data_IF_888645935765
#
_entry.id   IF_888645935765
#
_cell.length_a   1.000
_cell.length_b   1.000
_cell.length_c   1.000
_cell.angle_alpha   90.00
_cell.angle_beta   90.00
_cell.angle_gamma   90.00
#
_symmetry.space_group_name_H-M   'P 1'
#
loop_
_entity.id
_entity.type
_entity.pdbx_description
1 polymer ?
#
# COMPACT_ATOMS: atom_id res chain seq x y z
N UNK A 1 29.19 25.01 5.63
CA UNK A 1 27.57 24.80 6.06
C UNK A 1 27.16 24.40 4.56
N UNK A 2 27.75 25.05 2.85
CA UNK A 2 27.10 24.58 2.23
C UNK A 2 27.26 23.49 1.46
N UNK A 3 28.56 22.62 1.81
CA UNK A 3 28.22 21.40 1.58
C UNK A 3 27.67 20.61 1.83
N UNK A 4 27.10 20.57 3.03
CA UNK A 4 26.01 19.36 3.36
C UNK A 4 24.86 19.33 2.88
N UNK A 5 24.41 20.75 2.77
CA UNK A 5 22.83 20.86 2.18
C UNK A 5 23.03 20.43 0.38
N UNK A 6 24.41 20.63 -0.23
CA UNK A 6 24.02 20.28 -1.97
C UNK A 6 24.30 18.60 -1.24
N UNK A 7 25.18 18.33 -0.82
CA UNK A 7 25.21 16.85 -0.47
C UNK A 7 23.82 16.06 0.00
N UNK A 8 22.92 16.61 0.80
CA UNK A 8 21.86 16.28 1.11
C UNK A 8 20.23 16.41 -0.34
N UNK A 9 20.47 17.43 -1.02
CA UNK A 9 20.14 17.93 -2.07
C UNK A 9 20.18 16.82 -3.24
N UNK A 10 21.44 16.84 -3.33
CA UNK A 10 22.11 15.77 -4.53
C UNK A 10 21.45 14.22 -4.32
N UNK A 11 21.56 13.89 -3.00
CA UNK A 11 21.11 12.62 -2.57
C UNK A 11 19.31 11.88 -2.74
N UNK A 12 19.07 13.21 -2.20
CA UNK A 12 17.22 13.46 -2.40
C UNK A 12 17.28 13.37 -3.74
N UNK A 13 17.68 14.45 -4.75
CA UNK A 13 17.46 13.78 -6.12
C UNK A 13 17.65 12.91 -6.36
N UNK A 14 19.39 12.10 -6.66
CA UNK A 14 19.75 10.56 -6.89
C UNK A 14 18.64 9.76 -6.44
N UNK A 15 17.76 9.87 -5.04
CA UNK A 15 16.65 9.10 -4.82
C UNK A 15 15.51 9.15 -5.85
N UNK A 16 14.91 10.22 -5.86
CA UNK A 16 13.65 10.51 -6.54
C UNK A 16 14.44 10.09 -8.08
N UNK A 17 15.32 9.86 -8.39
CA UNK A 17 15.53 10.09 -9.79
C UNK A 17 15.15 7.92 -10.16
N UNK A 18 15.95 7.34 -9.20
CA UNK A 18 16.04 6.25 -9.10
C UNK A 18 14.11 5.22 -8.91
N UNK A 19 13.35 6.19 -8.53
CA UNK A 19 11.91 5.76 -8.42
C UNK A 19 11.53 5.69 -9.96
N UNK A 20 12.35 6.56 -10.80
CA UNK A 20 11.50 6.67 -12.62
C UNK A 20 11.79 5.22 -13.33
N UNK A 21 12.13 4.40 -12.51
CA UNK A 21 12.94 3.16 -13.18
C UNK A 21 11.56 2.15 -12.44
N UNK A 22 10.37 2.43 -12.52
CA UNK A 22 9.44 1.34 -12.49
C UNK A 22 9.39 0.14 -12.65
N UNK A 23 10.11 -0.69 -12.73
CA UNK A 23 9.88 -2.55 -12.92
C UNK A 23 8.52 -2.49 -12.57
N UNK A 24 7.64 -3.61 -13.64
CA UNK A 24 6.44 -3.78 -12.40
C UNK A 24 6.96 -4.51 -11.72
N UNK A 25 6.31 -3.65 -10.25
CA UNK A 25 6.41 -4.12 -8.60
C UNK A 25 5.73 -5.60 -8.13
N UNK A 26 5.35 -6.08 -9.06
CA UNK A 26 4.26 -7.33 -8.81
C UNK A 26 4.05 -8.46 -10.27
N UNK A 27 4.37 -9.54 -9.95
CA UNK A 27 3.97 -10.55 -11.25
C UNK A 27 2.85 -11.28 -11.02
N UNK A 28 1.88 -11.17 -9.83
CA UNK A 28 0.53 -11.64 -9.68
C UNK A 28 -0.28 -11.58 -10.68
N UNK A 29 -0.49 -13.03 -10.84
CA UNK A 29 -1.98 -12.99 -12.06
C UNK A 29 -3.09 -12.22 -11.20
N UNK A 30 -3.47 -12.17 -10.03
CA UNK A 30 -4.43 -11.43 -8.71
C UNK A 30 -4.35 -9.97 -9.62
N UNK A 31 -3.47 -9.83 -10.10
CA UNK A 31 -3.43 -8.34 -10.15
C UNK A 31 -3.72 -7.67 -11.87
N UNK A 32 -4.75 -8.60 -12.39
CA UNK A 32 -5.63 -8.42 -13.40
C UNK A 32 -6.93 -8.04 -12.73
N UNK A 33 -7.40 -8.26 -11.87
CA UNK A 33 -8.65 -7.75 -11.46
C UNK A 33 -8.33 -6.32 -10.75
N UNK A 34 -9.52 -5.09 -10.88
CA UNK A 34 -9.78 -3.95 -10.45
C UNK A 34 -8.30 -3.52 -10.54
N UNK A 35 -7.93 -2.86 -9.61
CA UNK A 35 -6.78 -1.68 -9.43
C UNK A 35 -5.62 -2.58 -9.42
N UNK A 36 -6.03 -4.13 -9.14
CA UNK A 36 -4.66 -4.59 -8.85
C UNK A 36 -4.12 -4.90 -7.41
N UNK A 37 -3.26 -5.19 -7.16
CA UNK A 37 -2.47 -5.64 -5.72
C UNK A 37 -3.02 -4.14 -4.51
N UNK A 38 -3.40 -3.98 -3.83
CA UNK A 38 -3.65 -3.15 -2.78
C UNK A 38 -2.33 -2.87 -1.91
N UNK A 39 -1.67 -1.51 -2.00
CA UNK A 39 -0.34 -1.33 -0.94
C UNK A 39 -0.74 -1.37 0.51
N UNK A 40 0.16 -2.01 1.11
CA UNK A 40 -0.03 -1.81 2.87
C UNK A 40 0.01 -0.30 3.30
N UNK A 41 -0.93 -0.07 3.90
CA UNK A 41 -1.00 1.30 4.22
C UNK A 41 -0.42 1.66 5.64
N UNK A 42 0.68 0.66 6.13
CA UNK A 42 0.69 1.44 7.17
C UNK A 42 3.12 1.24 7.23
N UNK A 43 3.38 2.24 8.20
CA UNK A 43 4.40 2.05 8.80
C UNK A 43 5.18 0.32 8.43
N UNK A 44 6.83 0.05 8.04
CA UNK A 44 7.63 -1.28 7.81
C UNK A 44 7.72 -2.04 9.00
N UNK A 45 7.42 -1.34 10.61
CA UNK A 45 7.28 -1.66 11.55
C UNK A 45 6.16 -2.68 11.81
N UNK A 46 5.09 -2.05 11.15
CA UNK A 46 3.51 -2.49 11.01
C UNK A 46 3.44 -4.07 10.47
N UNK A 47 4.35 -4.05 9.33
CA UNK A 47 4.48 -5.44 8.30
C UNK A 47 5.15 -6.22 9.57
N UNK A 48 5.67 -6.41 9.71
CA UNK A 48 6.03 -7.03 10.90
C UNK A 48 5.12 -7.40 12.03
N UNK A 49 4.22 -6.87 12.14
CA UNK A 49 3.34 -6.95 13.44
C UNK A 49 1.99 -7.28 12.25
N UNK A 50 1.94 -8.20 11.48
CA UNK A 50 0.59 -8.41 11.23
C UNK A 50 -0.29 -6.86 10.35
N UNK A 51 0.07 -5.84 10.28
CA UNK A 51 -0.09 -4.75 9.59
C UNK A 51 -0.92 -3.70 10.96
N UNK A 52 -1.00 -3.98 12.07
CA UNK A 52 -1.72 -3.21 13.21
C UNK A 52 -0.59 -1.66 13.16
N UNK A 53 -2.12 -0.77 13.37
CA UNK A 53 -1.59 0.61 12.94
C UNK A 53 -2.66 1.36 13.60
N UNK A 54 -3.69 1.51 13.72
CA UNK A 54 -4.86 2.56 14.10
C UNK A 54 -4.53 2.90 15.52
N UNK A 55 -4.62 1.83 16.00
CA UNK A 55 -3.57 2.12 17.60
C UNK A 55 -2.70 2.57 18.05
N UNK A 56 -1.54 2.13 16.69
CA UNK A 56 -0.22 2.48 17.18
C UNK A 56 0.28 3.89 17.28
N UNK A 57 1.06 4.62 18.26
CA UNK A 57 1.29 5.75 18.76
C UNK A 57 2.37 5.59 19.14
N UNK A 58 3.58 5.98 18.48
CA UNK A 58 5.29 6.03 18.61
C UNK A 58 5.98 7.60 18.29
N UNK A 59 6.50 7.55 18.98
CA UNK A 59 7.23 9.00 18.79
C UNK A 59 8.88 8.84 17.85
N UNK A 60 9.01 7.49 17.38
CA UNK A 60 10.40 6.96 16.57
C UNK A 60 9.90 7.04 14.95
N UNK A 61 8.49 6.75 14.86
CA UNK A 61 8.03 6.44 13.60
C UNK A 61 6.90 6.85 13.05
N UNK A 62 6.80 7.04 11.89
CA UNK A 62 5.88 7.94 10.95
C UNK A 62 4.33 6.72 10.39
N UNK A 63 3.61 7.19 11.71
CA UNK A 63 2.16 6.09 11.26
C UNK A 63 1.39 7.08 10.11
N UNK A 64 1.42 6.83 8.89
CA UNK A 64 0.45 7.69 8.13
C UNK A 64 -0.80 6.58 7.74
N UNK A 65 -0.93 5.19 8.76
CA UNK A 65 -2.32 4.98 8.65
C UNK A 65 -3.67 5.90 9.36
N UNK A 66 -2.79 5.89 10.83
CA UNK A 66 -3.77 6.92 12.02
C UNK A 66 -2.99 8.71 11.70
N UNK A 67 -3.66 9.53 11.45
CA UNK A 67 -2.87 10.74 11.53
C UNK A 67 -2.94 11.60 12.90
N UNK A 68 -3.99 11.13 13.09
CA UNK A 68 -3.67 11.57 14.76
C UNK A 68 -2.66 11.02 15.80
N UNK A 69 -2.03 9.79 14.91
CA UNK A 69 -0.49 9.75 15.82
C UNK A 69 0.22 10.70 15.53
N UNK A 70 0.56 11.70 14.58
CA UNK A 70 1.37 12.66 14.28
C UNK A 70 1.49 13.90 15.19
N UNK A 71 0.83 13.95 15.94
CA UNK A 71 0.41 14.48 17.77
C UNK A 71 1.48 14.09 18.30
N UNK A 72 2.15 12.81 18.54
CA UNK A 72 2.66 12.28 19.36
C UNK A 72 4.39 12.46 18.84
N UNK A 73 4.74 13.08 18.25
CA UNK A 73 6.18 13.33 18.07
C UNK A 73 6.85 14.24 18.87
N UNK A 74 7.98 13.90 19.13
CA UNK A 74 8.90 15.19 20.16
C UNK A 74 9.32 15.99 19.85
N UNK A 75 9.02 16.82 20.48
CA UNK A 75 9.99 18.72 20.33
C UNK A 75 11.22 18.17 19.86
N UNK A 76 11.61 19.02 18.65
CA UNK A 76 12.84 19.57 18.04
C UNK A 76 13.31 17.84 17.15
N UNK A 77 12.22 17.49 16.92
CA UNK A 77 12.45 16.00 16.01
C UNK A 77 12.04 16.10 14.88
N UNK A 78 12.88 15.92 13.92
CA UNK A 78 12.19 15.20 12.49
C UNK A 78 12.65 13.73 12.14
N UNK A 79 11.41 12.94 11.61
CA UNK A 79 11.53 11.87 11.02
C UNK A 79 11.35 11.66 9.72
N UNK A 80 12.54 11.18 9.44
CA UNK A 80 13.00 10.39 8.01
C UNK A 80 12.43 9.03 7.87
N UNK A 81 11.24 8.46 7.23
CA UNK A 81 11.11 6.91 7.10
C UNK A 81 10.76 6.25 5.96
N UNK A 82 11.80 5.27 5.49
CA UNK A 82 11.38 4.63 4.10
C UNK A 82 11.61 3.14 3.86
N UNK A 83 10.57 2.65 3.10
CA UNK A 83 10.81 0.96 3.35
C UNK A 83 10.88 0.79 1.91
N UNK A 84 11.64 -0.53 1.58
CA UNK A 84 11.41 -1.76 0.60
C UNK A 84 11.30 -2.72 0.62
N UNK A 85 10.39 -3.28 0.17
CA UNK A 85 9.95 -4.88 -0.07
C UNK A 85 10.87 -5.76 -0.78
N UNK A 86 11.32 -6.91 -0.82
CA UNK A 86 11.54 -7.79 -1.72
C UNK A 86 10.21 -8.93 -1.57
N UNK A 87 9.83 -9.36 -2.56
CA UNK A 87 8.56 -10.40 -2.72
C UNK A 87 9.29 -11.64 -3.67
N UNK A 88 8.95 -12.87 -2.99
CA UNK A 88 9.37 -14.17 -3.79
C UNK A 88 8.13 -14.89 -3.24
N UNK A 89 7.34 -15.04 -4.42
CA UNK A 89 6.34 -15.91 -4.61
C UNK A 89 6.18 -16.99 -6.09
N UNK A 90 6.08 -17.87 -5.09
CA UNK A 90 5.39 -19.56 -5.78
C UNK A 90 4.06 -19.51 -5.88
N UNK A 91 3.82 -19.48 -7.53
CA UNK A 91 1.85 -19.78 -7.94
C UNK A 91 2.51 -21.16 -8.78
N UNK A 92 1.13 -21.31 -8.03
CA UNK A 92 0.63 -23.08 -8.28
C UNK A 92 -0.66 -23.35 -8.90
N UNK A 93 -1.27 -23.90 -9.70
CA UNK A 93 -2.45 -24.64 -10.15
C UNK A 93 -2.93 -26.14 -10.54
N UNK A 94 -1.64 -26.77 -9.47
CA UNK A 94 -2.08 -28.23 -9.21
C UNK A 94 -0.92 -28.96 -10.09
N UNK A 95 -1.14 -28.20 -11.17
CA UNK A 95 -0.27 -29.18 -12.46
C UNK A 95 1.39 -28.09 -12.67
N UNK A 96 1.61 -27.08 -12.86
CA UNK A 96 2.43 -26.04 -13.17
C UNK A 96 2.91 -25.31 -11.49
N UNK A 97 3.82 -25.22 -11.73
CA UNK A 97 4.37 -24.29 -10.37
C UNK A 97 5.73 -22.82 -10.86
N UNK A 98 5.03 -22.21 -10.49
CA UNK A 98 5.78 -20.72 -11.43
C UNK A 98 6.33 -19.79 -10.29
N UNK A 99 7.82 -19.22 -10.17
CA UNK A 99 8.30 -18.67 -9.06
C UNK A 99 8.08 -17.01 -9.85
N UNK A 100 7.74 -16.36 -9.30
CA UNK A 100 8.40 -14.99 -9.33
C UNK A 100 9.35 -14.45 -8.05
N UNK A 101 10.19 -13.22 -8.56
CA UNK A 101 10.85 -12.73 -7.65
C UNK A 101 10.68 -10.90 -7.59
N UNK A 102 10.06 -10.00 -7.05
CA UNK A 102 9.71 -8.97 -7.04
C UNK A 102 10.82 -7.96 -6.33
N UNK A 103 10.98 -6.94 -6.25
CA UNK A 103 10.99 -5.28 -5.65
C UNK A 103 10.47 -4.38 -5.90
N UNK A 104 9.89 -3.90 -4.79
CA UNK A 104 9.50 -2.54 -4.83
C UNK A 104 9.40 -1.77 -3.79
N UNK A 105 9.59 -0.39 -4.40
CA UNK A 105 9.13 0.71 -3.36
C UNK A 105 7.81 0.91 -2.42
N UNK A 106 7.91 1.04 -1.06
CA UNK A 106 7.12 0.58 -0.17
C UNK A 106 6.48 1.91 0.30
N UNK A 107 7.37 3.31 0.77
CA UNK A 107 7.25 4.29 1.17
C UNK A 107 8.12 5.14 1.30
N UNK A 108 8.27 6.73 1.12
CA UNK A 108 8.95 7.81 1.48
C UNK A 108 8.25 8.62 2.62
N UNK A 109 8.25 9.01 3.98
CA UNK A 109 7.46 9.70 4.76
C UNK A 109 8.56 10.96 5.73
N UNK A 110 7.85 11.15 5.73
CA UNK A 110 8.70 12.54 6.98
C UNK A 110 7.43 12.87 7.76
N UNK A 111 8.20 13.24 8.99
CA UNK A 111 7.16 13.71 9.83
C UNK A 111 7.91 14.79 11.00
N UNK A 112 7.33 16.22 11.31
CA UNK A 112 8.15 16.96 12.12
C UNK A 112 6.94 17.58 13.08
N UNK A 113 7.23 17.81 14.22
CA UNK A 113 6.52 18.96 15.54
C UNK A 113 6.40 20.18 14.70
N UNK A 114 4.99 20.85 14.26
CA UNK A 114 4.93 21.89 13.47
C UNK A 114 4.52 23.10 15.45
N UNK A 115 3.86 22.32 16.06
CA UNK A 115 3.14 22.81 17.44
C UNK A 115 3.81 22.04 18.42
N UNK A 116 3.11 22.49 19.74
CA UNK A 116 3.30 21.63 21.37
C UNK A 116 1.74 20.66 21.04
N UNK A 117 1.23 20.99 20.18
CA UNK A 117 0.06 20.36 20.05
C UNK A 117 -0.22 19.67 18.34
N UNK A 118 0.69 20.51 17.19
CA UNK A 118 0.41 19.39 16.19
C UNK A 118 1.86 19.42 15.34
N UNK A 119 1.38 17.89 15.18
CA UNK A 119 2.67 17.23 14.11
C UNK A 119 2.14 17.58 12.76
N UNK A 120 3.03 17.58 11.60
CA UNK A 120 2.64 17.49 10.49
C UNK A 120 3.88 16.60 9.83
N UNK A 121 3.15 15.56 8.37
CA UNK A 121 3.56 14.70 7.74
C UNK A 121 3.49 14.91 6.51
N UNK A 122 4.62 14.32 5.94
CA UNK A 122 4.50 14.56 4.52
C UNK A 122 4.92 12.88 3.53
N UNK A 123 4.28 12.53 2.52
CA UNK A 123 5.20 11.61 2.14
C UNK A 123 4.40 10.81 0.76
N UNK A 124 4.94 9.61 -0.12
CA UNK A 124 4.92 9.15 -1.06
C UNK A 124 4.64 7.89 -0.74
N UNK A 125 3.70 7.26 -1.17
CA UNK A 125 2.92 5.93 -1.37
C UNK A 125 2.81 5.34 -2.43
N UNK A 126 3.05 4.09 -2.89
CA UNK A 126 2.17 3.17 -3.96
C UNK A 126 0.57 3.00 -3.49
N UNK A 127 -0.37 3.46 -4.29
CA UNK A 127 -1.98 2.63 -3.43
C UNK A 127 -2.50 1.47 -4.39
N UNK A 128 -1.88 1.06 -5.20
CA UNK A 128 -2.07 0.22 -5.98
C UNK A 128 -1.17 0.08 -6.97
N UNK A 129 -0.52 -1.77 -7.39
CA UNK A 129 0.32 -2.10 -8.02
C UNK A 129 -0.41 -3.24 -9.09
N UNK A 130 -0.21 -3.28 -10.27
CA UNK A 130 -0.44 -4.11 -11.35
C UNK A 130 0.92 -4.46 -12.48
N UNK A 131 0.84 -5.78 -12.69
CA UNK A 131 1.99 -6.12 -13.24
C UNK A 131 1.28 -7.77 -13.35
N UNK A 132 1.51 -8.45 -14.39
CA UNK A 132 1.00 -9.44 -15.04
C UNK A 132 1.39 -10.44 -16.20
N UNK A 133 2.03 -11.17 -16.56
CA UNK A 133 1.98 -11.82 -18.44
C UNK A 133 1.52 -13.19 -18.09
N UNK A 134 0.57 -13.16 -18.45
CA UNK A 134 -0.14 -14.77 -18.47
C UNK A 134 -0.33 -15.14 -19.77
N UNK A 135 0.17 -16.23 -20.43
CA UNK A 135 0.32 -17.15 -21.77
C UNK A 135 -0.74 -18.03 -21.99
N UNK A 136 -1.23 -18.50 -22.40
CA UNK A 136 -2.22 -19.61 -22.93
C UNK A 136 -2.11 -19.98 -24.11
N UNK A 137 -1.36 -21.37 -24.33
CA UNK A 137 -0.81 -22.16 -25.57
C UNK A 137 -2.48 -23.00 -26.00
N UNK A 138 -3.11 -22.52 -27.04
CA UNK A 138 -4.03 -23.72 -27.58
C UNK A 138 -3.72 -24.27 -29.19
N UNK A 139 -4.55 -25.27 -29.27
CA UNK A 139 -3.78 -25.92 -30.60
C UNK A 139 -3.92 -24.89 -31.78
N UNK A 140 -4.91 -24.34 -32.28
CA UNK A 140 -4.49 -23.11 -33.44
C UNK A 140 -4.59 -21.72 -32.55
N UNK A 141 -4.26 -21.23 -31.73
CA UNK A 141 -4.12 -20.03 -31.24
C UNK A 141 -3.27 -19.31 -29.89
N UNK A 142 -3.12 -18.89 -29.83
CA UNK A 142 -2.04 -18.13 -28.78
C UNK A 142 -2.56 -16.89 -27.87
N UNK A 143 -3.05 -17.21 -26.58
CA UNK A 143 -3.73 -15.90 -26.49
C UNK A 143 -2.61 -15.28 -24.97
N UNK A 144 -2.84 -14.48 -24.96
CA UNK A 144 -1.24 -13.66 -23.77
C UNK A 144 -2.45 -12.59 -23.19
N UNK A 145 -2.20 -12.29 -21.88
CA UNK A 145 -2.93 -11.45 -21.06
C UNK A 145 -1.61 -10.69 -20.38
N UNK A 146 -1.39 -9.61 -20.53
CA UNK A 146 -0.75 -8.41 -19.87
C UNK A 146 -1.19 -7.35 -19.07
N UNK A 147 -0.53 -6.94 -18.12
CA UNK A 147 -0.94 -5.42 -17.48
C UNK A 147 0.14 -5.37 -16.74
N UNK A 148 0.64 -4.03 -16.71
CA UNK A 148 0.87 -2.81 -16.05
C UNK A 148 0.74 -1.73 -15.76
N UNK A 149 1.39 -1.64 -14.50
CA UNK A 149 0.80 0.39 -13.80
C UNK A 149 0.65 0.04 -12.46
N UNK A 150 -0.27 0.64 -12.18
CA UNK A 150 -0.86 1.26 -11.08
C UNK A 150 -1.28 2.42 -10.54
N UNK A 151 -1.68 2.56 -8.85
CA UNK A 151 -1.61 4.22 -8.54
C UNK A 151 -1.07 4.47 -7.51
N UNK A 152 -0.35 5.54 -7.54
CA UNK A 152 0.52 6.39 -6.31
C UNK A 152 -0.34 7.14 -5.62
N UNK A 153 -0.05 8.09 -4.68
CA UNK A 153 -0.31 9.58 -3.61
C UNK A 153 0.77 9.98 -2.83
N UNK A 154 0.70 11.21 -3.38
CA UNK A 154 1.75 12.07 -2.50
C UNK A 154 0.93 12.25 -1.20
N UNK A 155 0.78 12.60 0.19
CA UNK A 155 0.18 12.85 1.07
C UNK A 155 0.79 14.19 1.71
N UNK A 156 0.04 14.89 2.61
CA UNK A 156 0.19 15.79 3.26
C UNK A 156 -0.75 15.69 4.46
N UNK A 157 -0.19 15.52 5.54
CA UNK A 157 -0.87 15.16 7.12
C UNK A 157 -1.09 15.90 7.87
N UNK A 158 -1.86 15.91 9.09
CA UNK A 158 -1.58 16.88 10.32
C UNK A 158 -2.68 15.92 11.37
N UNK A 159 -1.66 16.13 12.55
CA UNK A 159 -1.87 15.20 13.75
C UNK A 159 -2.45 16.41 14.99
N UNK A 160 -3.45 16.57 15.74
CA UNK A 160 -3.64 17.40 16.49
C UNK A 160 -3.62 17.00 17.60
N UNK A 161 -3.19 17.43 18.86
CA UNK A 161 -3.69 16.81 20.03
C UNK A 161 -4.49 18.31 20.58
N UNK A 162 -6.16 17.82 21.17
CA UNK A 162 -7.31 18.50 21.33
C UNK A 162 -7.05 18.71 22.57
N UNK A 163 -6.87 17.29 23.79
CA UNK A 163 -7.18 17.03 24.97
C UNK A 163 -5.75 16.39 25.10
N UNK A 164 -5.57 16.19 26.65
CA UNK A 164 -4.80 15.78 27.41
C UNK A 164 -4.34 14.22 26.87
N UNK A 165 -5.50 13.53 26.66
CA UNK A 165 -5.79 11.95 25.99
C UNK A 165 -6.20 11.83 24.85
N UNK A 166 -6.69 13.05 23.87
CA UNK A 166 -7.62 12.38 22.81
C UNK A 166 -6.62 13.38 21.25
N UNK A 167 -6.83 12.77 20.70
CA UNK A 167 -5.70 13.64 19.33
C UNK A 167 -6.92 13.06 18.19
N UNK A 168 -6.86 13.83 17.02
CA UNK A 168 -7.52 13.69 15.35
C UNK A 168 -6.44 14.09 14.69
N UNK A 169 -6.83 13.63 13.19
CA UNK A 169 -5.64 13.74 12.41
C UNK A 169 -6.42 13.71 11.13
N UNK A 170 -5.96 14.22 9.96
CA UNK A 170 -6.28 13.99 8.70
C UNK A 170 -4.90 13.99 7.87
N UNK A 171 -5.05 13.37 6.69
CA UNK A 171 -4.20 13.48 5.28
C UNK A 171 -5.21 13.69 4.47
N UNK A 172 -4.77 14.92 3.46
CA UNK A 172 -4.97 14.70 1.82
C UNK A 172 -4.05 14.30 0.98
N UNK A 173 -4.48 13.25 0.04
CA UNK A 173 -3.58 12.82 -0.84
C UNK A 173 -4.22 13.48 -2.53
N UNK A 174 -3.34 13.93 -3.18
CA UNK A 174 -2.99 13.60 -4.40
C UNK A 174 -2.77 11.42 -4.79
N UNK A 175 -3.85 11.41 -5.78
CA UNK A 175 -4.06 10.16 -6.29
C UNK A 175 -3.48 10.27 -7.41
N UNK A 176 -2.71 9.39 -8.22
CA UNK A 176 -2.27 9.41 -9.56
C UNK A 176 -1.82 7.83 -10.21
N UNK A 177 -2.26 7.88 -11.66
CA UNK A 177 -1.52 6.50 -12.61
C UNK A 177 -2.17 6.04 -12.56
N UNK A 178 -1.55 5.05 -14.10
CA UNK A 178 -2.08 4.38 -15.06
C UNK A 178 -2.17 3.04 -14.68
N UNK A 179 -3.25 2.86 -15.60
CA UNK A 179 -3.27 0.85 -15.60
C UNK A 179 -3.73 0.93 -16.39
N UNK A 180 -2.80 -0.39 -17.14
CA UNK A 180 -3.41 -0.81 -18.63
C UNK A 180 -3.10 -2.31 -18.80
N UNK A 181 -4.46 -2.64 -19.43
CA UNK A 181 -4.96 -4.21 -19.50
C UNK A 181 -4.84 -4.53 -20.95
N UNK A 182 -4.26 -5.30 -21.26
CA UNK A 182 -4.17 -5.80 -22.80
C UNK A 182 -4.22 -7.50 -23.01
N UNK A 183 -5.35 -7.86 -23.76
CA UNK A 183 -5.44 -9.05 -24.20
C UNK A 183 -4.95 -9.13 -26.21
N UNK A 184 -3.94 -10.10 -26.26
CA UNK A 184 -3.74 -10.27 -27.30
C UNK A 184 -3.77 -12.02 -27.74
N UNK A 185 -4.50 -11.95 -28.91
CA UNK A 185 -4.86 -13.36 -29.94
C UNK A 185 -4.12 -13.42 -31.05
N UNK A 186 -3.09 -14.54 -30.97
CA UNK A 186 -2.27 -14.69 -32.14
C UNK A 186 -2.74 -15.68 -32.58
N UNK A 187 -2.27 -16.43 -34.03
CA UNK A 187 -2.46 -17.59 -34.60
C UNK A 187 -1.41 -18.00 -35.25
N UNK A 188 0.04 -18.46 -34.58
CA UNK A 188 1.16 -18.78 -34.89
C UNK A 188 1.19 -19.58 -36.57
N UNK A 189 0.52 -20.53 -36.39
CA UNK A 189 0.27 -21.43 -37.56
C UNK A 189 -0.79 -21.00 -38.68
N UNK A 190 -1.39 -20.00 -38.94
CA UNK A 190 -2.36 -19.67 -39.78
C UNK A 190 -2.04 -18.29 -40.03
N UNK A 191 -0.66 -18.48 -41.17
CA UNK A 191 -0.70 -16.60 -41.77
C UNK A 191 -2.43 -15.95 -42.02
N UNK A 192 -3.27 -16.01 -42.31
CA UNK A 192 -4.31 -16.11 -42.76
C UNK A 192 -5.07 -15.11 -41.86
N UNK A 193 -5.20 -16.13 -40.67
CA UNK A 193 -6.04 -15.90 -39.90
C UNK A 193 -5.46 -14.32 -39.00
N UNK A 194 -6.56 -13.24 -38.91
CA UNK A 194 -6.07 -12.43 -38.28
C UNK A 194 -6.12 -12.24 -36.69
N UNK A 195 -5.15 -11.67 -36.26
CA UNK A 195 -4.54 -11.38 -34.68
C UNK A 195 -5.08 -10.18 -34.63
N UNK A 196 -5.77 -10.01 -32.73
CA UNK A 196 -6.25 -9.59 -32.27
C UNK A 196 -5.84 -8.86 -31.22
N UNK A 197 -5.70 -7.48 -30.65
CA UNK A 197 -5.26 -7.31 -29.71
C UNK A 197 -5.77 -6.01 -28.87
N UNK A 198 -6.24 -6.12 -27.74
CA UNK A 198 -7.19 -5.00 -27.45
C UNK A 198 -6.44 -4.93 -25.94
N UNK A 199 -6.25 -3.35 -25.88
CA UNK A 199 -5.83 -2.44 -24.91
C UNK A 199 -6.46 -1.84 -24.20
N UNK A 200 -6.86 -1.79 -23.32
CA UNK A 200 -7.88 -0.56 -21.91
C UNK A 200 -6.86 -0.39 -21.17
N UNK A 201 -7.03 1.28 -20.97
CA UNK A 201 -6.24 1.65 -20.59
C UNK A 201 -6.86 3.24 -18.86
N UNK A 202 -6.33 2.82 -18.01
CA UNK A 202 -7.22 3.62 -17.35
C UNK A 202 -6.23 5.10 -16.56
N UNK A 203 -5.95 6.20 -17.09
CA UNK A 203 -5.41 7.20 -16.32
C UNK A 203 -6.20 7.84 -15.14
N UNK A 204 -5.69 7.98 -14.18
CA UNK A 204 -6.61 8.86 -12.49
C UNK A 204 -5.68 9.72 -12.39
N UNK A 205 -6.51 10.82 -12.26
CA UNK A 205 -5.71 11.74 -11.49
C UNK A 205 -7.06 12.51 -10.25
N UNK A 206 -7.06 12.14 -8.65
CA UNK A 206 -8.19 12.39 -7.93
C UNK A 206 -7.22 12.78 -6.86
N UNK A 207 -7.98 12.87 -5.70
CA UNK A 207 -7.50 13.05 -4.47
C UNK A 207 -8.21 11.68 -3.72
N UNK A 208 -7.98 11.92 -2.06
CA UNK A 208 -8.23 10.68 -1.29
C UNK A 208 -8.15 11.52 0.38
N UNK A 209 -9.01 11.52 0.95
CA UNK A 209 -8.97 12.03 2.31
C UNK A 209 -9.05 10.64 3.54
N UNK A 210 -8.04 10.76 4.17
CA UNK A 210 -8.26 9.94 5.52
C UNK A 210 -8.14 10.69 6.97
N UNK A 211 -9.36 10.19 7.75
CA UNK A 211 -9.11 11.12 9.22
C UNK A 211 -8.94 10.06 10.17
N UNK A 212 -8.52 10.36 11.12
CA UNK A 212 -8.14 9.43 11.92
C UNK A 212 -8.39 10.68 13.86
N UNK A 213 -8.77 9.95 14.38
CA UNK A 213 -8.77 9.79 15.98
C UNK A 213 -7.92 9.04 16.79
N UNK A 214 -7.26 9.30 17.92
CA UNK A 214 -6.58 8.29 19.23
C UNK A 214 -7.34 8.74 20.05
N UNK A 215 -7.88 8.09 21.18
CA UNK A 215 -7.64 8.13 22.84
C UNK A 215 -6.64 7.58 23.25
N UNK A 216 -5.82 8.25 24.14
CA UNK A 216 -4.48 7.15 24.60
C UNK A 216 -4.87 7.65 26.27
N UNK A 217 -5.07 6.61 26.75
CA UNK A 217 -5.24 6.57 28.79
C UNK A 217 -3.74 5.55 29.40
N UNK A 218 -3.34 6.42 30.08
CA UNK A 218 -2.22 5.76 30.78
C UNK A 218 -2.72 5.35 32.31
N UNK A 219 -2.66 4.12 32.68
CA UNK A 219 -2.54 3.38 34.05
C UNK A 219 -1.72 3.32 34.66
N UNK A 220 -1.51 4.40 35.72
CA UNK A 220 -0.17 4.43 36.45
C UNK A 220 0.76 4.51 35.72
N UNK A 221 1.96 4.15 35.71
CA UNK A 221 3.49 4.35 35.60
C UNK A 221 3.55 3.69 34.31
N UNK A 222 3.08 2.39 34.52
CA UNK A 222 3.59 0.96 33.16
C UNK A 222 2.67 0.56 32.43
N UNK A 223 1.45 1.07 32.22
CA UNK A 223 0.29 0.32 31.77
C UNK A 223 -0.30 1.86 30.77
N UNK A 224 0.13 1.38 29.18
CA UNK A 224 -0.58 2.60 28.45
C UNK A 224 -1.82 1.63 27.52
N UNK A 225 -3.03 2.06 27.14
CA UNK A 225 -3.91 1.86 26.04
C UNK A 225 -4.03 2.89 25.43
N UNK A 226 -4.07 2.61 24.07
CA UNK A 226 -4.36 3.78 22.63
C UNK A 226 -5.31 3.17 22.17
N UNK A 227 -6.85 3.52 22.08
CA UNK A 227 -7.69 3.92 20.87
C UNK A 227 -7.68 4.31 19.69
N UNK A 228 -7.63 3.83 18.32
CA UNK A 228 -7.34 4.49 17.11
C UNK A 228 -8.81 3.87 16.27
N UNK A 229 -9.11 4.89 15.61
CA UNK A 229 -10.57 5.13 14.70
C UNK A 229 -9.79 5.83 13.36
N UNK A 230 -10.07 5.48 12.53
CA UNK A 230 -9.58 5.46 11.13
C UNK A 230 -10.99 5.79 10.40
N UNK A 231 -11.35 6.35 9.26
CA UNK A 231 -12.42 7.28 8.41
C UNK A 231 -11.67 7.45 7.14
N UNK A 232 -12.17 6.77 6.05
CA UNK A 232 -12.08 7.57 4.66
C UNK A 232 -13.37 7.36 3.77
N UNK A 233 -13.90 8.89 3.31
CA UNK A 233 -14.92 8.58 2.47
C UNK A 233 -14.63 8.17 0.79
N UNK A 234 -15.16 7.08 0.91
CA UNK A 234 -15.29 6.60 -0.65
C UNK A 234 -15.78 7.43 -1.28
N UNK A 235 -15.05 7.83 -2.88
CA UNK A 235 -15.89 8.39 -3.70
C UNK A 235 -15.51 8.01 -5.32
N UNK A 236 -15.68 8.73 -6.25
CA UNK A 236 -15.57 8.44 -7.41
C UNK A 236 -14.66 9.43 -8.38
N UNK A 237 -13.79 8.60 -8.80
CA UNK A 237 -12.02 8.83 -9.28
C UNK A 237 -12.43 10.22 -10.44
N UNK A 238 -11.46 11.28 -10.59
CA UNK A 238 -11.27 11.37 -11.72
C UNK A 238 -10.67 10.73 -12.55
N UNK A 239 -11.08 10.54 -14.09
CA UNK A 239 -10.10 9.32 -14.29
C UNK A 239 -10.48 9.85 -16.05
N UNK A 240 -9.66 9.20 -16.93
CA UNK A 240 -9.98 9.36 -18.48
C UNK A 240 -9.00 8.00 -19.00
N UNK A 241 -10.15 7.19 -19.66
CA UNK A 241 -9.93 5.84 -20.08
C UNK A 241 -10.53 5.73 -21.41
N UNK A 242 -9.44 4.57 -22.18
CA UNK A 242 -9.94 4.60 -23.28
C UNK A 242 -9.76 2.94 -23.59
N UNK A 243 -9.78 2.55 -24.71
CA UNK A 243 -9.78 1.39 -25.44
C UNK A 243 -9.18 1.12 -26.74
N UNK A 244 -7.99 0.65 -27.20
CA UNK A 244 -7.60 0.50 -28.45
C UNK A 244 -8.24 -1.27 -28.87
N UNK A 245 -8.42 -1.29 -30.08
CA UNK A 245 -8.14 -2.30 -30.75
C UNK A 245 -7.37 -2.46 -32.02
N UNK A 246 -6.75 -3.07 -32.17
CA UNK A 246 -6.17 -3.50 -33.26
C UNK A 246 -6.09 -5.40 -33.84
N UNK A 247 -6.67 -4.85 -34.95
CA UNK A 247 -6.96 -5.92 -35.69
C UNK A 247 -6.07 -6.24 -37.17
N UNK A 248 -5.69 -7.01 -37.42
CA UNK A 248 -5.16 -7.34 -38.51
C UNK A 248 -3.68 -8.83 -38.92
N UNK A 249 -3.48 -9.00 -39.75
CA UNK A 249 -2.45 -9.96 -40.27
C UNK A 249 -1.29 -9.38 -41.26
N UNK A 250 -0.15 -10.64 -41.34
CA UNK A 250 1.53 -9.57 -42.26
C UNK A 250 0.55 -9.57 -43.48
N UNK A 251 -0.47 -10.12 -44.01
CA UNK A 251 -0.87 -9.73 -45.41
C UNK A 251 -1.61 -8.84 -45.98
N UNK A 252 -2.42 -8.11 -44.81
CA UNK A 252 -3.59 -7.36 -45.25
C UNK A 252 -2.80 -6.14 -44.58
N UNK A 253 -2.47 -5.93 -43.72
CA UNK A 253 -1.87 -4.80 -42.78
C UNK A 253 -2.77 -5.32 -41.61
N UNK A 254 -2.61 -3.92 -40.59
CA UNK A 254 -3.38 -3.77 -39.32
C UNK A 254 -4.00 -2.57 -39.33
N UNK A 255 -5.49 -2.67 -38.26
CA UNK A 255 -6.31 -1.77 -38.30
C UNK A 255 -6.32 -1.26 -37.09
N UNK A 256 -6.08 -0.26 -36.85
CA UNK A 256 -5.80 0.45 -35.37
C UNK A 256 -7.62 1.43 -34.80
N UNK A 257 -7.97 1.01 -34.33
CA UNK A 257 -9.62 1.86 -33.61
C UNK A 257 -9.10 1.97 -32.37
N UNK A 258 -9.35 2.87 -31.84
CA UNK A 258 -9.24 3.91 -30.47
C UNK A 258 -10.49 4.11 -30.43
N UNK A 259 -11.02 4.07 -29.05
CA UNK A 259 -12.48 4.32 -28.48
C UNK A 259 -11.88 5.14 -26.97
N UNK A 260 -12.25 6.84 -27.10
CA UNK A 260 -12.44 7.10 -25.78
C UNK A 260 -13.63 6.48 -25.00
N UNK A 261 -13.58 6.22 -23.38
CA UNK A 261 -14.66 5.07 -22.59
C UNK A 261 -14.75 6.43 -21.74
N UNK A 262 -15.93 6.72 -21.38
CA UNK A 262 -16.53 7.04 -20.06
C UNK A 262 -16.21 6.08 -19.34
N UNK A 263 -15.63 6.16 -18.05
CA UNK A 263 -15.39 4.76 -17.27
C UNK A 263 -15.69 5.76 -16.01
N UNK A 264 -16.56 4.83 -15.09
CA UNK A 264 -16.87 5.31 -13.87
C UNK A 264 -15.63 4.42 -12.91
N UNK A 265 -14.89 5.00 -12.31
CA UNK A 265 -13.47 4.27 -11.55
C UNK A 265 -13.97 5.18 -9.99
N UNK A 266 -14.17 3.81 -8.89
CA UNK A 266 -14.41 4.66 -7.57
C UNK A 266 -13.22 4.09 -6.28
N UNK A 267 -13.27 4.48 -5.56
CA UNK A 267 -12.14 4.11 -4.30
C UNK A 267 -13.50 4.06 -3.16
N UNK A 268 -12.88 2.60 -2.70
CA UNK A 268 -14.31 2.51 -1.11
C UNK A 268 -14.73 3.63 0.01
N UNK A 269 -15.22 3.53 0.61
CA UNK A 269 -15.34 4.17 2.38
C UNK A 269 -14.59 3.04 2.38
N UNK A 270 -13.79 3.47 3.50
CA UNK A 270 -12.92 2.71 4.65
C UNK A 270 -13.46 2.97 6.04
N UNK A 271 -13.41 2.51 7.07
CA UNK A 271 -13.26 2.48 8.22
C UNK A 271 -12.96 1.27 8.88
N UNK A 272 -11.71 1.80 10.01
CA UNK A 272 -10.48 1.23 10.44
C UNK A 272 -11.09 1.30 12.28
N UNK A 273 -10.93 0.35 12.82
CA UNK A 273 -10.58 0.64 14.32
C UNK A 273 -9.64 -0.10 14.58
N UNK A 274 -8.84 0.07 16.18
CA UNK A 274 -8.06 -0.45 16.15
C UNK A 274 -7.25 -0.14 17.96
N UNK A 275 -6.46 -1.08 18.66
CA UNK A 275 -5.84 -0.56 19.92
C UNK A 275 -4.71 -1.45 20.10
N UNK A 276 -3.93 -0.67 20.73
CA UNK A 276 -2.68 -1.04 21.34
C UNK A 276 -3.01 -0.75 22.96
N UNK A 277 -2.01 -1.89 23.34
CA UNK A 277 -1.83 -1.92 25.02
C UNK A 277 -0.01 -1.97 24.80
N UNK A 278 0.58 -1.51 25.84
CA UNK A 278 2.13 -0.71 26.32
C UNK A 278 1.91 -1.15 27.27
N UNK A 279 2.98 -2.54 27.85
CA UNK A 279 3.42 -2.43 29.27
C UNK A 279 4.47 -1.86 29.52
N UNK A 280 4.82 -1.28 30.36
CA UNK A 280 6.43 -0.59 30.84
C UNK A 280 7.34 -0.08 29.58
N UNK A 281 6.81 0.27 28.36
CA UNK A 281 7.86 0.33 26.97
C UNK A 281 8.56 -0.36 26.60
N UNK A 282 8.21 -1.86 26.94
CA UNK A 282 8.53 -3.33 26.79
C UNK A 282 7.58 -3.93 26.09
N UNK A 283 6.16 -4.06 26.32
CA UNK A 283 5.53 -4.57 25.50
C UNK A 283 4.59 -3.96 24.97
N UNK A 284 4.36 -4.22 23.41
CA UNK A 284 3.32 -3.56 23.01
C UNK A 284 2.44 -4.86 21.51
N UNK A 285 0.96 -4.74 22.53
CA UNK A 285 0.27 -5.45 21.36
C UNK A 285 -0.92 -5.18 21.15
N UNK A 286 -1.47 -5.29 20.21
CA UNK A 286 -2.15 -4.60 19.48
C UNK A 286 -2.96 -5.37 18.35
N UNK A 287 -4.47 -4.84 18.20
CA UNK A 287 -5.33 -5.71 17.08
C UNK A 287 -6.08 -4.46 16.20
N UNK A 288 -6.02 -4.61 15.01
CA UNK A 288 -6.49 -3.85 14.17
C UNK A 288 -8.03 -4.57 13.12
N UNK A 289 -9.07 -3.79 12.99
CA UNK A 289 -9.71 -4.24 12.09
C UNK A 289 -10.39 -2.87 10.94
N UNK A 290 -10.47 -3.51 9.84
CA UNK A 290 -10.23 -2.67 8.73
C UNK A 290 -11.59 -3.35 7.68
N UNK A 291 -12.67 -2.19 7.14
CA UNK A 291 -13.66 -2.51 6.79
C UNK A 291 -13.73 -1.88 4.98
N UNK A 292 -13.63 -1.78 4.08
CA UNK A 292 -13.83 -1.47 3.02
C UNK A 292 -15.21 -1.97 2.28
N UNK A 293 -16.09 -0.82 1.49
CA UNK A 293 -16.90 -1.09 0.88
C UNK A 293 -16.60 -1.02 -0.37
N UNK A 294 -16.08 -2.09 -0.77
CA UNK A 294 -16.14 -2.15 -2.35
C UNK A 294 -17.02 -2.30 -3.08
N UNK A 295 -18.01 -2.74 -2.44
CA UNK A 295 -19.17 -3.33 -3.23
C UNK A 295 -20.01 -2.24 -3.69
N UNK A 296 -19.37 -0.82 -3.61
CA UNK A 296 -20.19 0.26 -4.02
C UNK A 296 -19.68 0.79 -4.63
N UNK A 297 -18.55 0.62 -5.51
CA UNK A 297 -17.76 1.05 -6.45
C UNK A 297 -17.64 0.35 -7.46
N UNK A 298 -17.01 0.98 -8.78
CA UNK A 298 -17.30 0.47 -9.73
C UNK A 298 -15.54 0.65 -10.83
N UNK A 299 -15.38 -0.05 -11.49
CA UNK A 299 -13.73 0.10 -12.30
C UNK A 299 -14.37 0.11 -13.74
N UNK A 300 -14.37 0.60 -14.49
CA UNK A 300 -13.91 0.64 -16.19
C UNK A 300 -15.93 0.41 -16.45
N UNK A 301 -16.96 1.30 -15.46
CA UNK A 301 -18.20 1.42 -15.83
C UNK A 301 -18.72 -0.64 -15.09
N UNK A 302 -17.93 -1.85 -14.88
CA UNK A 302 -18.61 -3.11 -14.01
C UNK A 302 -18.40 -2.56 -12.61
N UNK A 303 -19.96 -2.21 -12.35
CA UNK A 303 -20.10 -2.30 -10.91
C UNK A 303 -20.02 -3.94 -10.04
N UNK A 304 -20.05 -4.67 -10.80
CA UNK A 304 -20.25 -6.00 -10.23
C UNK A 304 -18.55 -6.43 -9.83
N UNK A 305 -17.65 -5.79 -10.13
CA UNK A 305 -16.39 -6.19 -10.05
C UNK A 305 -15.57 -6.77 -8.64
N UNK A 306 -16.22 -5.84 -8.10
CA UNK A 306 -15.69 -5.89 -6.58
C UNK A 306 -16.31 -6.76 -5.22
N UNK A 307 -16.19 -6.97 -4.41
CA UNK A 307 -17.05 -7.75 -2.82
C UNK A 307 -16.21 -6.79 -1.63
N UNK A 308 -16.77 -6.33 -0.66
CA UNK A 308 -16.10 -5.98 0.33
C UNK A 308 -15.07 -6.54 0.94
N UNK A 309 -14.04 -5.99 1.10
CA UNK A 309 -12.95 -6.21 1.68
C UNK A 309 -12.77 -6.23 3.31
N UNK A 310 -12.35 -7.34 4.01
CA UNK A 310 -12.58 -6.78 5.60
C UNK A 310 -11.02 -7.65 5.65
N UNK A 311 -10.22 -6.85 7.23
CA UNK A 311 -8.83 -7.17 7.59
C UNK A 311 -8.75 -7.38 8.65
N UNK A 312 -8.45 -8.42 9.55
CA UNK A 312 -7.61 -7.92 10.74
C UNK A 312 -6.95 -8.42 11.00
N UNK A 313 -5.84 -7.65 12.02
CA UNK A 313 -4.50 -7.65 12.31
C UNK A 313 -4.09 -8.21 13.55
N UNK A 314 -3.34 -8.77 13.88
CA UNK A 314 -3.10 -9.05 15.48
C UNK A 314 -1.39 -8.87 15.55
N UNK A 315 -1.04 -8.23 16.36
CA UNK A 315 0.59 -7.76 16.48
C UNK A 315 1.26 -7.62 17.98
N UNK A 316 2.24 -8.23 18.07
CA UNK A 316 3.21 -7.88 18.88
C UNK A 316 4.57 -7.44 18.83
N UNK A 317 5.30 -6.65 19.71
CA UNK A 317 6.66 -5.98 19.59
C UNK A 317 6.82 -6.32 21.15
N UNK A 318 7.94 -6.61 21.22
CA UNK A 318 9.07 -7.05 22.95
C UNK A 318 10.16 -6.05 22.20
N UNK A 319 11.01 -5.72 23.60
CA UNK A 319 11.99 -5.12 23.47
C UNK A 319 12.68 -5.28 25.49
N UNK A 320 13.45 -6.30 25.58
CA UNK A 320 13.91 -6.56 26.84
C UNK A 320 14.11 -5.78 27.86
N UNK A 321 14.68 -4.71 27.27
CA UNK A 321 15.66 -3.45 28.51
C UNK A 321 15.72 -2.22 27.18
N UNK A 322 14.87 -1.31 27.55
CA UNK A 322 14.56 -0.11 26.87
C UNK A 322 16.07 0.52 27.05
N UNK A 323 16.68 -0.03 28.27
CA UNK A 323 17.93 1.35 28.96
C UNK A 323 19.04 0.19 29.18
N UNK A 324 19.08 -0.92 28.47
CA UNK A 324 20.26 -2.21 28.64
C UNK A 324 21.53 -1.86 27.72
N UNK A 325 22.34 -2.17 28.57
CA UNK A 325 24.00 -2.13 27.57
C UNK A 325 24.07 -2.92 26.53
N UNK A 326 23.68 -4.00 26.78
CA UNK A 326 23.81 -5.33 25.82
C UNK A 326 22.66 -4.85 24.39
N UNK A 327 23.38 -4.84 23.10
CA UNK A 327 22.49 -4.36 22.32
C UNK A 327 21.48 -5.48 21.60
N UNK A 328 21.43 -6.66 21.85
CA UNK A 328 20.28 -7.91 22.07
C UNK A 328 19.08 -7.32 22.83
N UNK A 329 19.13 -6.50 23.76
CA UNK A 329 18.19 -5.98 25.48
C UNK A 329 17.25 -4.54 24.56
N UNK A 330 18.15 -4.24 23.50
CA UNK A 330 17.32 -2.71 23.00
C UNK A 330 16.66 -2.95 21.62
N UNK A 331 17.04 -4.29 21.06
CA UNK A 331 16.03 -4.62 19.88
C UNK A 331 15.22 -4.81 20.05
N UNK A 332 14.25 -4.69 19.02
CA UNK A 332 12.67 -4.56 19.26
C UNK A 332 12.35 -6.24 18.24
N UNK A 333 11.86 -6.83 19.04
CA UNK A 333 11.27 -8.29 18.42
C UNK A 333 9.77 -8.00 18.12
N UNK A 334 9.48 -8.31 16.74
CA UNK A 334 7.87 -8.05 16.26
C UNK A 334 7.39 -9.41 15.85
N UNK A 335 6.22 -9.86 16.02
CA UNK A 335 5.25 -10.89 15.65
C UNK A 335 3.77 -10.07 15.32
N UNK A 336 3.48 -10.92 14.25
CA UNK A 336 2.17 -10.68 14.28
C UNK A 336 1.52 -11.91 13.16
N UNK A 337 -0.16 -11.34 12.89
CA UNK A 337 -0.13 -12.34 12.16
C UNK A 337 -1.76 -11.54 11.11
N UNK A 338 -2.34 -11.72 10.28
CA UNK A 338 -3.50 -11.17 9.73
C UNK A 338 -4.39 -12.11 8.83
N UNK A 339 -5.45 -11.76 8.78
CA UNK A 339 -6.69 -12.38 8.03
C UNK A 339 -6.99 -11.28 6.78
N UNK A 340 -6.77 -11.46 5.94
CA UNK A 340 -8.05 -10.13 4.70
C UNK A 340 -9.13 -11.28 3.49
N UNK A 341 -9.91 -10.39 3.50
CA UNK A 341 -10.65 -11.25 2.06
C UNK A 341 -10.51 -10.19 1.21
N UNK A 342 -10.26 -10.60 0.21
CA UNK A 342 -9.93 -9.90 -1.45
C UNK A 342 -11.12 -8.83 -1.66
N UNK A 343 -10.66 -7.90 -2.01
CA UNK A 343 -11.38 -6.87 -2.48
C UNK A 343 -12.67 -7.15 -3.97
N UNK A 344 -11.80 -7.92 -4.67
CA UNK A 344 -12.51 -8.06 -6.00
C UNK A 344 -13.03 -9.48 -6.50
N UNK A 345 -13.52 -9.95 -7.35
CA UNK A 345 -14.37 -10.80 -8.25
C UNK A 345 -13.61 -11.25 -9.05
N UNK A 346 -13.87 -12.94 -8.90
CA UNK A 346 -13.14 -14.06 -10.18
C UNK A 346 -14.11 -14.39 -11.08
N UNK A 347 -14.71 -14.37 -11.99
CA UNK A 347 -15.93 -14.92 -12.51
C UNK A 347 -16.63 -14.83 -11.74
N UNK A 348 -17.19 -13.47 -11.15
CA UNK A 348 -18.51 -13.07 -10.58
C UNK A 348 -18.51 -14.24 -8.99
N UNK A 349 -17.83 -14.69 -8.83
CA UNK A 349 -17.13 -14.95 -7.31
C UNK A 349 -16.46 -14.44 -6.85
N UNK A 350 -16.39 -13.96 -5.45
CA UNK A 350 -15.00 -13.86 -4.31
C UNK A 350 -14.00 -14.64 -4.25
N UNK A 351 -12.89 -13.76 -4.40
CA UNK A 351 -11.35 -14.24 -4.99
C UNK A 351 -11.05 -15.43 -3.55
N UNK A 352 -10.22 -16.34 -3.35
CA UNK A 352 -9.71 -16.59 -2.50
C UNK A 352 -9.06 -16.04 -1.04
N UNK A 353 -9.53 -16.08 0.33
CA UNK A 353 -9.25 -15.40 1.17
C UNK A 353 -7.58 -15.10 1.33
N UNK A 354 -6.80 -14.51 2.12
CA UNK A 354 -5.71 -14.22 2.21
C UNK A 354 -5.52 -14.13 3.88
N UNK A 355 -4.33 -14.91 4.32
CA UNK A 355 -3.81 -15.05 5.59
C UNK A 355 -2.02 -15.42 6.07
N UNK A 356 -1.53 -14.31 6.98
CA UNK A 356 0.14 -14.49 7.31
C UNK A 356 0.38 -14.03 8.48
N UNK A 357 1.62 -14.96 8.45
CA UNK A 357 2.13 -14.83 9.91
C UNK A 357 3.44 -13.88 9.52
N UNK A 358 3.71 -12.73 10.41
CA UNK A 358 4.90 -12.03 10.42
C UNK A 358 5.86 -12.26 11.43
N UNK A 359 6.80 -12.06 10.81
CA UNK A 359 8.10 -11.58 12.01
C UNK A 359 9.07 -10.31 11.63
N UNK A 360 9.32 -10.22 12.71
CA UNK A 360 10.48 -9.00 12.36
C UNK A 360 11.59 -8.50 13.67
N UNK A 361 12.55 -7.76 13.42
CA UNK A 361 13.70 -7.15 14.19
C UNK A 361 13.32 -5.68 13.93
N UNK A 362 13.49 -4.47 15.18
CA UNK A 362 13.37 -3.69 15.05
C UNK A 362 15.75 -3.38 15.34
N UNK A 363 16.08 -2.75 14.76
CA UNK A 363 17.24 -2.44 14.92
C UNK A 363 18.33 -1.25 15.33
N UNK A 364 18.06 -0.90 16.60
CA UNK A 364 18.47 0.11 17.02
C UNK A 364 20.00 0.84 16.22
N UNK A 365 20.25 1.97 15.68
CA UNK A 365 21.63 2.26 14.62
C UNK A 365 22.14 2.41 16.27
N UNK A 366 23.70 2.25 16.98
CA UNK A 366 24.27 3.11 17.90
C UNK A 366 24.34 4.16 17.47
N UNK A 367 24.58 4.92 18.60
CA UNK A 367 24.76 6.73 18.77
C UNK A 367 23.71 7.49 17.84
N UNK A 368 22.69 6.84 17.17
CA UNK A 368 21.52 7.63 16.25
C UNK A 368 20.44 7.66 17.31
N UNK A 369 19.24 7.84 16.66
CA UNK A 369 18.29 7.89 17.02
C UNK A 369 17.27 6.87 16.05
N UNK A 370 17.98 6.49 15.03
CA UNK A 370 17.41 5.64 13.83
C UNK A 370 17.44 4.12 14.49
N UNK A 371 16.41 3.66 13.36
CA UNK A 371 16.05 2.09 13.90
C UNK A 371 15.62 1.47 12.42
N UNK A 372 16.10 0.51 11.62
CA UNK A 372 16.70 -0.50 10.77
C UNK A 372 15.24 -1.38 11.26
N UNK A 373 14.58 -1.56 10.67
CA UNK A 373 13.17 -2.59 10.81
C UNK A 373 12.89 -3.35 9.78
#
# INVERSE_FOLDING_TARGET
MTGYRQTLVTLVLTLLSGVAFAQNNTNSPYTRYGYGQLADQGPGSSKAMGGIAYGLRDNSQVNFANPASYSAVDSLTFIFDGGISLQNTNFSNGVLKQNAKNSSFDYITMQFRAAKWAGISLGLLPYSNVGYNIGETREVEQVSYTGDGGLHQIYLGTGLKIFKNFSIGANISYLWGDITHTVNVTYPNTSSAFAFEREQNVSVTSYKLDLGAQYTHQFGKKHQVTLGVVFSPGHDLNNDAYTQTTTGNSSMGYTVSQRDTVATCGIPTTLGAGFTYVYDGRLTVGADVMLQNWSKTSFMNNSDAFSNRRRISLGAEYMPNPMGRSYLSVVKYRVGAYYSQPYYKMEGKRAADEYGVTAGFGLPIPRTRSILS
#
